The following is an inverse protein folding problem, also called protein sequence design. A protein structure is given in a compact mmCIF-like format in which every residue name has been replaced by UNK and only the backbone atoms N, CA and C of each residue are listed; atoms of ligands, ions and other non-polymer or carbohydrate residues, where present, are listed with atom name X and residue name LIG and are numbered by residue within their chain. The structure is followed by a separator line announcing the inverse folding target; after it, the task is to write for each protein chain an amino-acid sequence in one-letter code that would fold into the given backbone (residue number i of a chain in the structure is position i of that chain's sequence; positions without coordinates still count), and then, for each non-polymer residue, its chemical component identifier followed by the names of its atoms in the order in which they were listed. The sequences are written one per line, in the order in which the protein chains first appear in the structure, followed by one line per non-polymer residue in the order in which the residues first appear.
data_IF_392092344698
#
_entry.id   IF_392092344698
#
_cell.length_a   1.000
_cell.length_b   1.000
_cell.length_c   1.000
_cell.angle_alpha   90.00
_cell.angle_beta   90.00
_cell.angle_gamma   90.00
#
_symmetry.space_group_name_H-M   'P 1'
#
loop_
_entity.id
_entity.type
_entity.pdbx_description
1 polymer ?
#
# COMPACT_ATOMS: atom_id res chain seq x y z
N UNK A 1 -5.14 4.96 -18.89
CA UNK A 1 -4.46 3.60 -18.37
C UNK A 1 -5.04 2.31 -19.14
N UNK A 2 -4.66 1.45 -19.25
CA UNK A 2 -4.48 -0.08 -20.17
C UNK A 2 -6.24 -0.19 -18.88
N UNK A 3 -7.16 -1.03 -19.61
CA UNK A 3 -8.73 -1.19 -18.34
C UNK A 3 -8.29 -2.60 -18.27
N UNK A 4 -8.82 -2.91 -16.78
CA UNK A 4 -8.51 -3.88 -16.22
C UNK A 4 -9.71 -4.34 -15.99
N UNK A 5 -9.07 -6.01 -16.38
CA UNK A 5 -10.85 -6.84 -15.86
C UNK A 5 -10.98 -7.35 -14.30
N UNK A 6 -11.89 -7.12 -13.74
CA UNK A 6 -11.76 -7.34 -12.51
C UNK A 6 -12.97 -8.20 -12.47
N UNK A 7 -13.23 -9.00 -11.28
CA UNK A 7 -14.21 -10.28 -11.28
C UNK A 7 -14.43 -9.83 -9.72
N UNK A 8 -15.25 -8.91 -8.94
CA UNK A 8 -16.01 -8.80 -7.85
C UNK A 8 -16.86 -10.01 -6.98
N UNK A 9 -16.13 -10.33 -5.87
CA UNK A 9 -17.11 -11.33 -5.52
C UNK A 9 -17.40 -10.50 -4.22
N UNK A 10 -19.14 -10.73 -3.30
CA UNK A 10 -19.23 -9.79 -2.12
C UNK A 10 -19.98 -10.83 -1.86
N UNK A 11 -19.87 -10.21 -0.45
CA UNK A 11 -21.33 -11.25 0.65
C UNK A 11 -22.29 -10.10 0.81
N UNK A 12 -23.17 -10.05 -0.01
CA UNK A 12 -23.99 -9.11 0.02
C UNK A 12 -23.96 -7.86 -1.34
N UNK A 13 -24.46 -8.36 -2.56
CA UNK A 13 -23.63 -7.67 -4.00
C UNK A 13 -24.49 -6.50 -3.63
N UNK A 14 -25.38 -5.85 -2.86
CA UNK A 14 -26.68 -4.64 -2.91
C UNK A 14 -26.47 -3.78 -1.84
N UNK A 15 -25.28 -4.02 -1.64
CA UNK A 15 -24.98 -3.21 -0.84
C UNK A 15 -24.17 -2.08 -1.12
N UNK A 16 -24.61 -0.97 -0.39
CA UNK A 16 -24.59 0.00 -1.00
C UNK A 16 -22.81 0.76 -1.37
N UNK A 17 -22.40 0.60 -0.35
CA UNK A 17 -20.59 0.49 -0.60
C UNK A 17 -20.11 -0.16 -1.83
N UNK A 18 -20.79 -1.39 -2.12
CA UNK A 18 -20.77 -2.40 -3.06
C UNK A 18 -20.81 -2.26 -4.86
N UNK A 19 -21.75 -0.81 -4.30
CA UNK A 19 -22.84 -0.72 -5.69
C UNK A 19 -21.71 0.23 -6.08
N UNK A 20 -21.84 1.56 -5.43
CA UNK A 20 -20.79 2.85 -5.37
C UNK A 20 -19.23 2.14 -6.01
N UNK A 21 -18.25 1.28 -5.01
CA UNK A 21 -17.43 0.69 -6.11
C UNK A 21 -17.36 0.50 -6.77
N UNK A 22 -18.31 -0.30 -7.44
CA UNK A 22 -18.18 -0.97 -8.66
C UNK A 22 -18.25 0.12 -9.93
N UNK A 23 -19.66 1.34 -9.58
CA UNK A 23 -19.76 2.82 -10.08
C UNK A 23 -18.34 2.96 -10.48
N UNK A 24 -17.65 3.29 -9.19
CA UNK A 24 -16.14 4.19 -9.55
C UNK A 24 -15.37 3.59 -10.30
N UNK A 25 -14.86 2.02 -10.08
CA UNK A 25 -14.34 1.31 -10.83
C UNK A 25 -14.01 1.49 -12.17
N UNK A 26 -15.96 1.53 -12.18
CA UNK A 26 -15.82 1.45 -14.67
C UNK A 26 -16.15 3.17 -14.35
N UNK A 27 -15.82 4.04 -13.85
CA UNK A 27 -15.90 5.70 -14.46
C UNK A 27 -14.35 5.76 -14.54
N UNK A 28 -13.07 5.18 -13.72
CA UNK A 28 -11.87 5.27 -13.92
C UNK A 28 -11.37 4.35 -15.59
N UNK A 29 -12.32 3.39 -16.02
CA UNK A 29 -12.04 2.76 -17.27
C UNK A 29 -11.80 1.21 -17.02
N UNK A 30 -12.96 0.94 -16.06
CA UNK A 30 -12.45 -0.53 -15.61
C UNK A 30 -13.40 -1.50 -16.12
N UNK A 31 -13.06 -2.58 -16.58
CA UNK A 31 -14.31 -3.82 -16.86
C UNK A 31 -14.84 -4.39 -15.99
N UNK A 32 -15.44 -4.04 -15.01
CA UNK A 32 -16.01 -4.86 -13.67
C UNK A 32 -17.38 -5.86 -14.01
N UNK A 33 -17.22 -7.10 -13.91
CA UNK A 33 -18.11 -8.16 -14.00
C UNK A 33 -18.52 -8.97 -12.48
N UNK A 34 -19.69 -8.41 -12.14
CA UNK A 34 -19.81 -9.70 -10.62
C UNK A 34 -19.98 -10.67 -11.06
N UNK A 35 -19.56 -11.53 -9.97
CA UNK A 35 -19.54 -13.23 -10.09
C UNK A 35 -21.41 -12.97 -9.30
N UNK A 36 -22.29 -14.03 -10.28
CA UNK A 36 -23.54 -14.05 -9.07
C UNK A 36 -23.37 -15.51 -8.78
N UNK A 37 -23.48 -14.93 -7.53
CA UNK A 37 -23.72 -16.69 -6.02
C UNK A 37 -22.31 -17.59 -6.76
N UNK A 38 -21.73 -17.39 -6.95
CA UNK A 38 -20.24 -18.47 -6.65
C UNK A 38 -19.80 -18.53 -5.00
N UNK A 39 -19.80 -19.37 -4.20
CA UNK A 39 -19.50 -19.27 -2.67
C UNK A 39 -18.18 -19.41 -2.87
N UNK A 40 -17.67 -18.76 -2.29
CA UNK A 40 -16.13 -17.94 -2.32
C UNK A 40 -15.46 -19.20 -1.79
N UNK A 41 -14.56 -19.53 -2.23
CA UNK A 41 -13.89 -20.98 -2.01
C UNK A 41 -13.66 -20.56 -0.53
N UNK A 42 -13.69 -22.10 0.35
CA UNK A 42 -13.09 -22.14 1.56
C UNK A 42 -11.53 -21.81 1.71
N UNK A 43 -11.05 -21.77 1.00
CA UNK A 43 -9.52 -22.14 0.41
C UNK A 43 -8.90 -20.44 0.76
N UNK A 44 -10.28 -19.32 0.04
CA UNK A 44 -10.15 -18.03 0.37
C UNK A 44 -9.48 -17.54 1.52
N UNK A 45 -8.62 -17.20 2.00
CA UNK A 45 -8.95 -16.56 3.54
C UNK A 45 -9.95 -15.07 3.10
N UNK A 46 -10.41 -15.39 4.64
CA UNK A 46 -11.06 -13.97 5.33
C UNK A 46 -10.79 -12.99 5.59
N UNK A 47 -9.12 -13.08 5.93
CA UNK A 47 -8.31 -12.08 5.84
C UNK A 47 -8.06 -10.93 4.62
N UNK A 48 -8.41 -10.20 4.46
CA UNK A 48 -7.58 -9.60 3.27
C UNK A 48 -6.26 -9.38 2.88
N UNK A 49 -5.54 -10.43 1.70
CA UNK A 49 -4.08 -9.91 1.84
C UNK A 49 -3.77 -8.49 1.28
N UNK A 50 -4.46 -7.47 1.19
CA UNK A 50 -4.44 -6.30 0.73
C UNK A 50 -5.52 -5.41 0.96
N UNK A 51 -5.26 -4.29 1.70
CA UNK A 51 -6.66 -3.22 1.49
C UNK A 51 -6.61 -2.51 1.00
N UNK A 52 -7.24 -2.24 -0.30
CA UNK A 52 -7.67 -0.70 -0.83
C UNK A 52 -8.65 -0.31 0.06
N UNK A 53 -7.72 0.88 0.69
CA UNK A 53 -8.69 2.26 1.33
C UNK A 53 -8.58 3.17 0.23
N UNK A 54 -9.78 4.14 0.10
CA UNK A 54 -10.19 4.98 -0.89
C UNK A 54 -9.12 6.55 -0.56
N UNK A 55 -7.53 6.08 0.08
CA UNK A 55 -6.50 6.96 0.49
C UNK A 55 -5.33 6.15 -0.69
N UNK A 56 -4.74 7.12 -1.33
CA UNK A 56 -3.69 7.38 -0.98
C UNK A 56 -3.60 8.58 0.27
N UNK A 57 -3.61 7.75 1.14
CA UNK A 57 -3.93 8.13 2.76
C UNK A 57 -2.97 9.71 2.57
N UNK A 58 -3.63 10.84 3.16
CA UNK A 58 -3.74 11.86 3.34
C UNK A 58 -2.57 11.63 3.71
N UNK A 59 -1.09 11.95 3.95
CA UNK A 59 -0.52 11.89 5.17
C UNK A 59 -0.46 12.40 5.90
N UNK A 60 -0.50 11.79 6.93
CA UNK A 60 -0.50 12.18 8.72
C UNK A 60 0.04 13.33 8.66
N UNK A 61 -0.64 14.13 9.10
CA UNK A 61 0.41 15.04 9.28
C UNK A 61 1.66 14.73 10.37
N UNK A 62 2.76 15.00 9.78
CA UNK A 62 3.90 14.43 10.71
C UNK A 62 5.16 14.68 10.89
N UNK A 63 5.79 15.26 12.06
CA UNK A 63 7.14 16.14 11.48
C UNK A 63 7.99 15.77 10.93
N UNK A 64 8.78 16.09 10.13
CA UNK A 64 10.07 16.04 8.82
C UNK A 64 10.88 15.03 9.98
N UNK A 65 11.35 14.99 11.31
CA UNK A 65 11.88 13.86 11.90
C UNK A 65 11.01 12.50 12.05
N UNK A 66 9.80 12.00 12.43
CA UNK A 66 8.77 11.25 12.20
C UNK A 66 9.10 10.81 10.75
N UNK A 67 9.22 11.25 9.55
CA UNK A 67 8.85 11.05 8.37
C UNK A 67 9.89 10.42 8.18
N UNK A 68 11.33 11.41 8.45
CA UNK A 68 12.56 10.78 8.17
C UNK A 68 12.64 9.79 8.79
N UNK A 69 13.05 9.79 10.01
CA UNK A 69 12.96 8.63 11.04
C UNK A 69 12.20 6.67 10.12
N UNK A 70 10.78 6.96 10.41
CA UNK A 70 9.97 6.18 9.02
C UNK A 70 10.26 5.84 7.86
N UNK A 71 10.73 6.79 7.26
CA UNK A 71 11.44 6.11 5.77
C UNK A 71 12.88 5.49 6.07
N UNK A 72 13.69 5.79 6.21
CA UNK A 72 14.94 5.45 6.97
C UNK A 72 15.19 3.71 6.80
N UNK A 73 13.83 3.98 8.22
CA UNK A 73 13.62 2.04 8.70
C UNK A 73 13.33 1.54 7.39
N UNK A 74 12.09 1.91 6.81
CA UNK A 74 11.19 1.32 5.46
C UNK A 74 12.76 1.05 4.38
N UNK A 75 13.56 1.78 4.30
CA UNK A 75 14.88 1.53 3.78
C UNK A 75 15.45 0.60 3.83
N UNK A 76 15.60 1.26 5.14
CA UNK A 76 16.79 -0.49 5.83
C UNK A 76 16.24 -1.67 6.17
N UNK A 77 15.22 -1.83 5.94
CA UNK A 77 14.36 -3.08 5.88
C UNK A 77 14.45 -3.87 4.42
N UNK A 78 14.08 -2.79 3.34
CA UNK A 78 14.13 -3.23 1.85
C UNK A 78 15.59 -3.45 1.54
N UNK A 79 16.32 -3.22 2.29
CA UNK A 79 17.91 -3.48 1.64
C UNK A 79 18.54 -4.30 2.71
N UNK A 80 17.74 -5.49 3.51
CA UNK A 80 18.08 -6.46 4.62
C UNK A 80 19.82 -5.35 5.26
N UNK A 81 19.05 -4.28 5.98
CA UNK A 81 20.36 -3.78 7.02
C UNK A 81 21.51 -3.13 6.08
N UNK A 82 21.58 -3.42 4.82
CA UNK A 82 22.37 -2.81 4.22
C UNK A 82 22.72 -1.13 3.70
N UNK A 83 23.33 -0.74 4.67
CA UNK A 83 23.29 0.55 4.77
C UNK A 83 23.92 1.24 3.50
N UNK A 84 25.16 0.32 2.99
CA UNK A 84 25.77 0.64 1.60
C UNK A 84 24.63 1.38 0.65
N UNK A 85 23.62 0.38 0.38
CA UNK A 85 22.47 -0.14 -0.51
C UNK A 85 21.58 0.82 0.00
N UNK A 86 21.69 1.09 0.96
CA UNK A 86 20.46 2.17 1.68
C UNK A 86 20.96 3.65 1.19
N UNK A 87 21.88 3.85 1.27
CA UNK A 87 22.57 5.12 1.15
C UNK A 87 22.03 5.87 -0.57
N UNK A 88 22.75 4.61 -1.67
CA UNK A 88 23.19 4.66 -2.38
C UNK A 88 20.94 4.90 -2.83
N UNK A 89 20.12 3.87 -2.34
CA UNK A 89 18.28 3.93 -2.49
C UNK A 89 18.12 5.52 -2.27
N UNK A 90 18.62 5.96 -1.33
CA UNK A 90 17.98 7.45 -0.72
C UNK A 90 18.64 8.36 -1.38
N UNK A 91 19.66 8.24 -2.55
CA UNK A 91 20.65 9.05 -2.81
C UNK A 91 21.55 10.04 -2.48
N UNK A 92 21.81 9.63 -0.88
CA UNK A 92 22.69 10.52 -0.14
C UNK A 92 23.82 9.89 0.29
N UNK A 93 24.96 10.60 0.68
CA UNK A 93 26.04 10.05 1.25
C UNK A 93 26.11 8.98 2.58
N UNK A 94 26.90 7.73 2.38
CA UNK A 94 27.04 7.18 3.50
C UNK A 94 27.27 7.70 4.80
N UNK A 95 27.94 8.71 4.92
CA UNK A 95 28.23 9.47 6.69
C UNK A 95 26.98 10.09 6.58
N UNK A 96 26.46 10.74 5.84
CA UNK A 96 24.77 11.64 6.22
C UNK A 96 23.80 10.29 6.74
N UNK A 97 23.63 9.18 6.02
CA UNK A 97 22.94 8.23 6.25
C UNK A 97 23.19 7.90 7.74
N UNK A 98 24.86 7.62 8.04
CA UNK A 98 25.25 7.26 9.73
C UNK A 98 24.56 8.33 10.82
N UNK A 99 24.91 9.70 10.24
CA UNK A 99 24.51 10.61 10.98
C UNK A 99 23.25 10.80 11.54
N UNK A 100 22.00 10.43 10.25
CA UNK A 100 20.91 10.43 10.33
C UNK A 100 20.54 9.36 11.22
N UNK A 101 20.90 7.72 11.04
CA UNK A 101 20.58 7.08 12.14
C UNK A 101 21.00 6.90 13.19
N UNK A 102 22.26 7.40 13.43
CA UNK A 102 22.03 7.93 15.06
C UNK A 102 21.11 8.83 15.30
N UNK A 103 21.13 9.80 15.16
CA UNK A 103 19.76 11.24 15.41
C UNK A 103 18.51 10.35 15.69
N UNK A 104 18.35 9.50 14.94
CA UNK A 104 17.05 9.27 15.51
C UNK A 104 16.72 7.55 15.96
N UNK A 105 18.13 7.04 16.55
CA UNK A 105 18.18 6.10 17.35
C UNK A 105 18.26 4.47 16.75
N UNK A 106 18.49 4.16 15.34
CA UNK A 106 18.53 3.34 14.57
C UNK A 106 19.76 2.94 14.49
N UNK A 107 20.77 3.27 15.19
CA UNK A 107 22.26 2.44 14.89
C UNK A 107 23.08 2.73 16.08
#
# INVERSE_FOLDING_TARGET
MRPLHLRLLASGPDRDDVTALIADLRAAGHVVSRADDVPLPATVPRTPDFVITDGAAQPTPESLAGAEARHLEAVLAFTGGNRRQAALLLGIARSTLLAKLRRHGLA
#
